data_IF_065621101528
#
_entry.id   IF_065621101528
#
_cell.length_a   1.000
_cell.length_b   1.000
_cell.length_c   1.000
_cell.angle_alpha   90.00
_cell.angle_beta   90.00
_cell.angle_gamma   90.00
#
_symmetry.space_group_name_H-M   'P 1'
#
loop_
_entity.id
_entity.type
_entity.pdbx_description
1 polymer ?
#
# COMPACT_ATOMS: atom_id res chain seq x y z
N UNK A 1 -9.57 -16.44 28.29
CA UNK A 1 -9.40 -17.32 27.19
C UNK A 1 -8.23 -18.39 27.61
N UNK A 2 -8.31 -19.75 27.01
CA UNK A 2 -6.78 -20.62 27.18
C UNK A 2 -6.63 -21.36 25.83
N UNK A 3 -5.38 -21.21 26.46
CA UNK A 3 -4.03 -21.56 25.63
C UNK A 3 -4.46 -22.98 24.59
N UNK A 4 -4.81 -22.54 23.10
CA UNK A 4 -4.74 -23.64 22.54
C UNK A 4 -3.62 -24.31 21.71
N UNK A 5 -2.65 -23.22 21.59
CA UNK A 5 -1.41 -23.80 21.21
C UNK A 5 -0.43 -22.50 21.21
N UNK A 6 0.96 -23.05 21.63
CA UNK A 6 1.75 -22.06 22.32
C UNK A 6 2.62 -22.24 20.92
N UNK A 7 3.24 -20.77 20.19
CA UNK A 7 4.11 -21.00 19.34
C UNK A 7 5.20 -19.90 19.35
N UNK A 8 4.96 -19.31 20.59
CA UNK A 8 6.87 -19.07 21.24
C UNK A 8 6.40 -18.47 22.51
N UNK A 9 7.68 -17.67 23.40
CA UNK A 9 6.99 -17.33 24.67
C UNK A 9 6.51 -16.25 24.74
N UNK A 10 5.93 -15.49 23.90
CA UNK A 10 5.20 -13.97 23.53
C UNK A 10 4.00 -14.29 22.52
N UNK A 11 3.94 -15.38 21.77
CA UNK A 11 2.61 -15.39 21.14
C UNK A 11 2.12 -16.79 21.09
N UNK A 12 0.79 -16.82 21.55
CA UNK A 12 -0.22 -18.32 21.28
C UNK A 12 -1.50 -18.06 20.29
N UNK A 13 -2.14 -19.42 19.81
CA UNK A 13 -3.09 -19.48 19.45
C UNK A 13 -4.39 -19.49 20.98
N UNK A 14 -5.48 -18.72 20.90
CA UNK A 14 -6.37 -19.44 22.00
C UNK A 14 -7.92 -19.62 21.15
N UNK A 15 -8.56 -19.95 21.83
CA UNK A 15 -10.36 -20.35 21.18
C UNK A 15 -10.88 -19.15 22.25
N UNK A 16 -12.23 -18.38 21.34
CA UNK A 16 -12.72 -17.30 21.85
C UNK A 16 -13.98 -18.32 22.78
N UNK A 17 -15.11 -17.67 23.01
CA UNK A 17 -16.36 -18.55 23.54
C UNK A 17 -16.71 -19.21 22.73
N UNK A 18 -16.91 -18.80 20.79
CA UNK A 18 -17.32 -19.49 19.95
C UNK A 18 -16.89 -20.34 19.41
N UNK A 19 -15.63 -20.61 20.07
CA UNK A 19 -14.41 -21.86 19.17
C UNK A 19 -13.50 -21.38 18.57
N UNK A 20 -13.50 -19.98 17.73
CA UNK A 20 -12.98 -19.50 17.21
C UNK A 20 -11.15 -19.25 17.29
N UNK A 21 -10.63 -19.41 16.32
CA UNK A 21 -8.78 -19.19 17.11
C UNK A 21 -8.67 -17.71 17.19
N UNK A 22 -8.13 -17.32 17.68
CA UNK A 22 -7.12 -15.99 18.05
C UNK A 22 -5.52 -16.27 18.14
N UNK A 23 -4.78 -15.50 17.72
CA UNK A 23 -3.61 -15.48 17.62
C UNK A 23 -3.38 -13.84 19.10
N UNK A 24 -2.66 -14.10 20.17
CA UNK A 24 -2.61 -13.43 21.07
C UNK A 24 -1.03 -12.68 21.04
N UNK A 25 -0.61 -11.83 21.23
CA UNK A 25 0.76 -11.54 21.98
C UNK A 25 1.10 -10.94 23.21
N UNK A 26 2.25 -11.10 23.58
CA UNK A 26 2.55 -10.13 24.72
C UNK A 26 3.63 -10.86 25.13
N UNK A 27 4.28 -9.84 26.31
CA UNK A 27 5.76 -10.36 26.67
C UNK A 27 5.70 -11.12 27.68
N UNK A 28 5.92 -12.89 26.99
CA UNK A 28 6.74 -13.44 28.21
C UNK A 28 4.85 -14.26 28.33
N UNK A 29 4.27 -14.24 27.42
CA UNK A 29 2.54 -14.70 27.66
C UNK A 29 2.56 -15.44 27.68
N UNK A 30 3.55 -16.73 26.99
CA UNK A 30 3.68 -17.94 27.06
C UNK A 30 4.39 -18.88 28.34
N UNK A 31 5.28 -18.23 28.97
CA UNK A 31 6.88 -18.22 29.55
C UNK A 31 6.03 -19.43 30.62
N UNK A 32 6.47 -20.62 30.89
CA UNK A 32 6.09 -21.48 31.66
C UNK A 32 4.88 -22.07 31.67
N UNK A 33 3.87 -21.37 30.84
CA UNK A 33 2.14 -21.88 30.29
C UNK A 33 2.79 -23.19 29.31
N UNK A 34 1.29 -24.03 29.89
CA UNK A 34 0.96 -25.77 28.87
C UNK A 34 -0.38 -24.58 27.91
N UNK A 35 -0.31 -25.69 27.02
CA UNK A 35 -1.54 -25.82 26.29
C UNK A 35 -3.19 -26.58 27.11
N UNK A 36 -4.32 -25.83 26.90
CA UNK A 36 -5.16 -25.71 28.03
C UNK A 36 -5.14 -24.80 28.97
N UNK A 37 -3.92 -24.03 29.38
CA UNK A 37 -4.10 -23.18 30.55
C UNK A 37 -4.81 -21.74 29.91
N UNK A 38 -5.54 -21.30 31.49
CA UNK A 38 -5.77 -19.89 30.66
C UNK A 38 -4.58 -18.69 30.99
N UNK A 39 -5.02 -17.89 30.23
CA UNK A 39 -3.65 -17.25 29.85
C UNK A 39 -3.99 -15.43 30.60
N UNK A 40 -3.33 -15.31 31.25
CA UNK A 40 -3.13 -13.50 32.15
C UNK A 40 -3.31 -12.61 31.39
N UNK A 41 -4.41 -11.94 31.20
CA UNK A 41 -5.47 -11.01 30.52
C UNK A 41 -4.35 -9.56 30.57
N UNK A 42 -3.30 -9.64 31.83
CA UNK A 42 -2.65 -8.43 31.76
C UNK A 42 -1.87 -7.88 31.47
N UNK A 43 -0.88 -9.36 30.64
CA UNK A 43 -0.10 -9.82 30.02
C UNK A 43 -0.01 -9.41 28.50
N UNK A 44 -1.61 -9.52 27.91
CA UNK A 44 -1.86 -9.16 26.52
C UNK A 44 -1.72 -7.98 26.41
N UNK A 45 -0.70 -8.15 25.07
CA UNK A 45 -0.78 -6.24 24.43
C UNK A 45 -1.65 -6.82 23.11
N UNK A 46 -1.44 -7.39 21.99
CA UNK A 46 -2.27 -7.80 21.20
C UNK A 46 -2.93 -8.43 21.17
N UNK A 47 -4.42 -8.67 20.45
CA UNK A 47 -4.86 -9.97 19.81
C UNK A 47 -5.58 -9.83 18.61
N UNK A 48 -5.75 -10.69 17.42
CA UNK A 48 -5.75 -10.95 16.43
C UNK A 48 -7.10 -11.59 16.50
N UNK A 49 -8.45 -11.25 16.10
CA UNK A 49 -9.36 -11.94 15.94
C UNK A 49 -9.77 -11.92 14.07
N UNK A 50 -9.05 -12.71 13.72
CA UNK A 50 -9.29 -12.69 11.79
C UNK A 50 -10.22 -13.52 11.76
N UNK A 51 -10.95 -13.36 10.40
CA UNK A 51 -11.74 -14.01 10.27
C UNK A 51 -11.66 -15.41 9.40
N UNK A 52 -10.60 -15.82 9.33
CA UNK A 52 -10.27 -17.55 8.32
C UNK A 52 -9.40 -18.14 9.35
N UNK A 53 -9.66 -19.29 10.13
CA UNK A 53 -8.29 -19.67 10.36
C UNK A 53 -7.37 -20.02 9.49
N UNK A 54 -7.18 -20.22 8.16
CA UNK A 54 -5.93 -20.49 7.55
C UNK A 54 -5.33 -18.80 7.80
N UNK A 55 -5.71 -17.81 7.91
CA UNK A 55 -4.82 -16.39 8.01
C UNK A 55 -4.21 -16.56 9.33
N UNK A 56 -4.97 -17.30 10.55
CA UNK A 56 -4.88 -17.25 11.74
C UNK A 56 -3.26 -18.09 11.82
N UNK A 57 -3.59 -19.36 11.02
CA UNK A 57 -2.69 -20.16 11.10
C UNK A 57 -0.99 -19.45 10.70
N UNK A 58 -1.45 -18.47 9.25
CA UNK A 58 -0.28 -18.46 8.58
C UNK A 58 0.07 -17.31 9.42
N UNK A 59 -0.35 -16.42 10.18
CA UNK A 59 -0.19 -15.32 11.02
C UNK A 59 0.57 -15.62 12.71
N UNK A 60 0.32 -16.86 12.98
CA UNK A 60 0.98 -18.06 13.81
C UNK A 60 2.37 -18.48 13.46
N UNK A 61 2.53 -19.10 12.35
CA UNK A 61 3.61 -19.75 11.90
C UNK A 61 4.60 -18.67 11.64
N UNK A 62 4.15 -17.24 11.16
CA UNK A 62 5.34 -16.18 10.64
C UNK A 62 5.68 -15.28 12.16
N UNK A 63 4.99 -15.17 12.92
CA UNK A 63 5.15 -14.64 14.42
C UNK A 63 6.16 -15.39 15.27
N UNK A 64 5.70 -16.75 15.08
CA UNK A 64 7.30 -17.77 15.36
C UNK A 64 8.23 -16.85 15.84
N UNK A 65 8.37 -16.82 14.25
CA UNK A 65 10.15 -16.70 14.28
C UNK A 65 10.41 -15.02 14.26
N UNK A 66 9.70 -14.35 14.19
CA UNK A 66 9.73 -13.17 14.36
C UNK A 66 10.08 -12.58 16.22
N UNK A 67 11.07 -11.48 16.26
CA UNK A 67 11.04 -10.80 18.06
C UNK A 67 10.34 -10.61 17.75
N UNK A 68 9.38 -10.18 19.41
CA UNK A 68 8.28 -9.03 19.75
C UNK A 68 8.81 -8.02 19.62
N UNK A 69 9.53 -7.24 19.71
CA UNK A 69 10.49 -6.05 20.07
C UNK A 69 9.93 -5.73 18.53
N UNK A 70 10.12 -6.33 17.58
CA UNK A 70 9.73 -6.31 15.93
C UNK A 70 8.39 -5.89 16.16
N UNK A 71 7.58 -6.86 16.17
CA UNK A 71 6.03 -6.93 15.72
C UNK A 71 5.99 -5.82 16.83
N UNK A 72 6.02 -5.69 18.09
CA UNK A 72 5.74 -3.99 18.77
C UNK A 72 5.91 -2.47 18.23
N UNK A 73 6.98 -3.09 17.42
CA UNK A 73 7.33 -1.76 16.75
C UNK A 73 6.82 -1.61 15.42
N UNK A 74 6.08 -3.13 14.66
CA UNK A 74 5.44 -2.99 13.57
C UNK A 74 4.03 -2.51 13.80
N UNK A 75 3.49 -2.87 15.32
CA UNK A 75 2.22 -2.57 15.50
C UNK A 75 1.99 -0.65 15.58
N UNK A 76 2.92 -0.41 16.03
CA UNK A 76 3.13 1.12 16.97
C UNK A 76 3.03 2.23 15.55
N UNK A 77 3.47 1.37 14.38
CA UNK A 77 3.87 2.35 12.77
C UNK A 77 2.53 1.91 11.98
N UNK A 78 1.99 0.64 12.15
CA UNK A 78 0.19 0.66 11.59
C UNK A 78 -0.51 1.12 12.47
N UNK A 79 -0.59 1.46 13.84
CA UNK A 79 -1.50 2.52 14.71
C UNK A 79 -1.25 3.81 13.85
N UNK A 80 -0.24 4.15 13.94
CA UNK A 80 0.06 5.71 13.46
C UNK A 80 -0.76 5.69 11.91
N UNK A 81 -0.24 4.70 11.02
CA UNK A 81 -0.39 4.96 10.04
C UNK A 81 -2.21 4.56 9.60
N UNK A 82 -2.68 4.08 10.43
CA UNK A 82 -4.37 3.81 10.33
C UNK A 82 -4.77 5.41 10.65
N UNK A 83 -3.97 5.34 11.91
CA UNK A 83 -4.53 7.11 12.81
C UNK A 83 -4.55 8.25 11.25
N UNK A 84 -3.67 8.30 10.64
CA UNK A 84 -3.76 9.37 9.46
C UNK A 84 -4.26 8.74 7.93
N UNK A 85 -4.13 7.50 7.53
CA UNK A 85 -4.74 6.95 6.08
C UNK A 85 -6.44 6.48 6.71
N UNK A 86 -6.44 6.30 7.53
CA UNK A 86 -7.94 5.95 8.27
C UNK A 86 -7.77 3.93 8.09
N UNK A 87 -9.00 3.08 7.40
CA UNK A 87 -8.97 1.73 7.78
C UNK A 87 -8.01 1.15 6.44
N UNK A 88 -7.14 0.67 7.41
CA UNK A 88 -6.28 -0.60 6.46
C UNK A 88 -6.28 -1.74 6.58
N UNK A 89 -6.21 -2.40 5.97
CA UNK A 89 -6.78 -4.00 5.88
C UNK A 89 -5.29 -4.63 6.81
N UNK A 90 -6.71 -5.87 7.37
CA UNK A 90 -5.88 -6.14 8.64
C UNK A 90 -4.37 -7.48 8.27
N UNK A 91 -4.77 -7.93 6.83
CA UNK A 91 -2.87 -8.33 6.22
C UNK A 91 -2.20 -7.59 6.56
N UNK A 92 -2.33 -6.34 6.52
CA UNK A 92 -1.11 -5.21 6.50
C UNK A 92 -0.20 -5.64 7.76
N UNK A 93 -0.35 -6.35 8.51
CA UNK A 93 0.27 -6.24 9.96
C UNK A 93 0.98 -7.71 9.81
N UNK A 94 0.78 -8.26 9.25
CA UNK A 94 1.52 -9.86 8.28
C UNK A 94 2.52 -8.96 7.52
N UNK A 95 2.24 -8.59 6.59
CA UNK A 95 2.90 -7.98 5.25
C UNK A 95 3.81 -7.04 5.47
N UNK A 96 3.51 -6.25 6.66
CA UNK A 96 4.87 -4.98 7.04
C UNK A 96 5.49 -5.62 8.39
N UNK A 97 4.75 -6.63 9.16
CA UNK A 97 5.96 -7.41 10.54
C UNK A 97 7.25 -7.94 9.12
N UNK A 98 6.54 -9.07 8.16
CA UNK A 98 7.24 -9.65 7.56
C UNK A 98 8.46 -9.02 7.11
N UNK A 99 7.91 -7.94 6.01
CA UNK A 99 8.73 -7.05 5.52
C UNK A 99 10.05 -6.12 6.49
N UNK A 100 9.67 -5.87 7.61
CA UNK A 100 10.51 -4.84 8.25
C UNK A 100 11.29 -6.33 9.36
N UNK A 101 10.77 -7.15 9.51
CA UNK A 101 11.99 -8.04 10.07
C UNK A 101 13.21 -8.44 9.22
N UNK A 102 12.53 -8.80 7.42
CA UNK A 102 13.27 -8.89 7.16
C UNK A 102 14.84 -7.58 6.28
N UNK A 103 13.99 -6.38 6.48
CA UNK A 103 15.22 -5.26 6.31
C UNK A 103 16.03 -5.08 7.26
N UNK A 104 15.86 -5.59 8.63
CA UNK A 104 16.30 -4.74 9.80
C UNK A 104 17.23 -6.06 9.76
N UNK A 105 16.86 -7.63 9.68
CA UNK A 105 17.99 -8.54 9.53
C UNK A 105 18.87 -7.86 7.70
N UNK A 106 18.42 -7.39 6.94
CA UNK A 106 19.49 -6.88 6.22
C UNK A 106 20.38 -5.95 6.09
N UNK A 107 19.99 -4.95 7.11
CA UNK A 107 21.06 -3.82 7.23
C UNK A 107 21.63 -4.14 8.39
N UNK A 108 21.69 -5.14 9.13
CA UNK A 108 22.38 -6.18 10.04
C UNK A 108 23.83 -6.43 9.59
N UNK A 109 23.45 -7.07 8.58
CA UNK A 109 24.04 -7.85 7.16
C UNK A 109 24.69 -7.06 6.48
N UNK A 110 24.47 -5.45 6.64
CA UNK A 110 24.99 -4.77 5.26
C UNK A 110 24.43 -5.02 4.11
N UNK A 111 23.08 -5.24 3.87
CA UNK A 111 22.53 -5.69 2.48
C UNK A 111 21.51 -5.04 2.24
N UNK A 112 22.05 -3.80 2.08
CA UNK A 112 20.50 -2.55 1.86
C UNK A 112 20.59 -3.10 0.20
N UNK A 113 19.16 -2.61 -0.07
CA UNK A 113 18.22 -2.79 -0.67
C UNK A 113 17.77 -1.69 -1.67
N UNK A 114 17.78 -1.44 -3.05
CA UNK A 114 17.56 -0.07 -4.01
C UNK A 114 16.20 -0.25 -4.18
N UNK A 115 15.40 0.57 -4.33
CA UNK A 115 14.01 0.94 -4.29
C UNK A 115 14.09 1.50 -5.70
N UNK A 116 14.13 1.03 -6.79
CA UNK A 116 13.87 1.81 -8.04
C UNK A 116 12.59 3.21 -8.69
N UNK A 117 11.56 2.54 -7.33
CA UNK A 117 10.90 3.78 -7.98
C UNK A 117 10.67 4.29 -6.37
N UNK A 118 11.48 4.86 -5.93
CA UNK A 118 11.48 5.80 -4.74
C UNK A 118 11.22 7.01 -5.46
N UNK A 119 11.80 7.67 -6.28
CA UNK A 119 11.40 8.85 -6.70
C UNK A 119 9.65 9.28 -6.81
N UNK A 120 9.52 7.83 -7.64
CA UNK A 120 7.78 7.84 -8.33
C UNK A 120 6.97 8.03 -7.06
N UNK A 121 7.18 7.11 -5.75
CA UNK A 121 6.71 6.50 -4.46
C UNK A 121 6.31 8.02 -3.64
N UNK A 122 7.62 8.35 -3.66
CA UNK A 122 7.64 10.77 -2.66
C UNK A 122 6.51 11.16 -3.28
N UNK A 123 6.37 10.96 -4.98
CA UNK A 123 5.45 12.04 -5.39
C UNK A 123 4.00 11.49 -5.54
N UNK A 124 3.88 10.22 -5.46
CA UNK A 124 2.54 9.55 -6.14
C UNK A 124 1.91 9.18 -4.70
N UNK A 125 3.04 9.25 -3.67
CA UNK A 125 2.04 8.77 -2.21
C UNK A 125 2.95 9.94 -1.27
N UNK A 126 2.73 10.97 -0.93
CA UNK A 126 3.47 11.89 -0.53
C UNK A 126 3.65 10.94 0.82
N UNK A 127 2.34 10.83 1.14
CA UNK A 127 1.51 11.10 2.85
C UNK A 127 2.02 9.54 3.08
N UNK A 128 1.82 8.63 2.55
CA UNK A 128 2.21 7.08 2.30
C UNK A 128 4.12 7.40 2.50
N UNK A 129 4.75 7.64 2.14
CA UNK A 129 5.98 8.54 2.20
C UNK A 129 6.72 9.00 3.40
N UNK A 130 5.98 9.71 3.54
CA UNK A 130 6.12 10.40 5.15
C UNK A 130 6.22 9.59 6.42
N UNK A 131 4.94 8.67 6.22
CA UNK A 131 4.63 7.31 7.25
C UNK A 131 5.66 6.23 7.40
N UNK A 132 6.42 6.02 5.78
CA UNK A 132 7.64 5.52 5.65
C UNK A 132 8.69 6.12 6.30
N UNK A 133 9.24 7.28 6.37
CA UNK A 133 10.42 7.89 7.03
C UNK A 133 9.64 7.59 8.60
N UNK A 134 8.80 8.18 9.01
CA UNK A 134 8.80 8.05 10.18
C UNK A 134 9.09 6.62 11.13
N UNK A 135 8.23 5.25 10.07
CA UNK A 135 8.55 3.75 10.33
C UNK A 135 9.90 3.72 10.80
N UNK A 136 10.77 4.43 9.53
CA UNK A 136 12.44 4.12 9.58
C UNK A 136 12.92 4.83 11.26
N UNK A 137 12.42 6.00 11.38
CA UNK A 137 12.47 6.86 12.49
C UNK A 137 12.01 6.02 13.67
N UNK A 138 11.50 5.55 13.97
CA UNK A 138 10.56 4.57 15.08
C UNK A 138 11.48 3.30 15.10
N UNK A 139 12.00 2.61 13.80
CA UNK A 139 12.60 0.59 14.09
C UNK A 139 14.03 1.68 14.93
N UNK A 140 14.88 2.82 14.19
CA UNK A 140 15.87 3.06 14.62
C UNK A 140 16.35 3.53 15.97
N UNK A 141 14.77 4.24 16.95
CA UNK A 141 15.03 4.48 18.37
C UNK A 141 14.61 3.28 19.01
N UNK A 142 13.94 2.16 18.69
CA UNK A 142 13.73 0.88 19.15
C UNK A 142 14.23 0.24 18.65
N UNK A 143 14.72 -0.35 17.77
CA UNK A 143 15.85 -1.50 17.92
C UNK A 143 17.02 -0.86 17.32
N UNK A 144 17.85 -0.17 17.49
CA UNK A 144 18.78 0.35 17.51
C UNK A 144 19.64 0.27 15.66
N UNK A 145 18.26 0.02 14.85
CA UNK A 145 18.79 -0.22 13.47
C UNK A 145 18.47 1.09 12.37
N UNK A 146 19.37 1.74 11.93
CA UNK A 146 18.81 2.82 10.97
C UNK A 146 19.07 1.74 9.13
N UNK A 147 17.43 1.92 9.07
CA UNK A 147 17.34 1.28 7.48
C UNK A 147 17.65 2.62 6.91
N UNK A 148 17.88 2.47 5.50
CA UNK A 148 18.08 3.13 4.38
C UNK A 148 16.90 4.11 3.82
N UNK A 149 16.84 4.59 3.12
CA UNK A 149 15.72 6.07 2.61
C UNK A 149 14.72 4.98 1.40
N UNK A 150 15.36 4.13 1.12
CA UNK A 150 14.53 2.79 -0.01
C UNK A 150 13.86 2.44 0.99
N UNK A 151 13.99 1.81 1.97
CA UNK A 151 12.92 1.20 3.30
C UNK A 151 11.78 1.93 3.11
N UNK A 152 11.60 3.36 3.25
CA UNK A 152 10.30 3.68 3.74
C UNK A 152 9.80 3.94 2.21
N UNK A 153 10.34 3.66 1.15
CA UNK A 153 9.69 3.90 -0.43
C UNK A 153 9.21 2.47 -0.03
N UNK A 154 9.88 1.19 0.30
CA UNK A 154 8.98 -0.03 0.54
C UNK A 154 7.90 0.03 1.45
N UNK A 155 7.73 0.50 3.17
CA UNK A 155 6.70 0.73 3.41
C UNK A 155 5.43 1.44 2.98
N UNK A 156 5.81 2.57 2.72
CA UNK A 156 5.20 2.84 1.71
C UNK A 156 4.06 2.41 0.59
N UNK A 157 4.62 1.58 0.02
CA UNK A 157 4.16 0.87 -1.06
C UNK A 157 3.31 -0.58 0.08
N UNK A 158 3.71 -0.94 0.95
CA UNK A 158 2.75 -1.94 2.05
C UNK A 158 1.87 -1.09 2.37
N UNK A 159 1.75 0.25 2.58
CA UNK A 159 0.76 1.11 3.18
C UNK A 159 -0.23 0.95 2.09
N UNK A 160 0.01 1.36 1.16
CA UNK A 160 -0.40 1.60 -0.54
C UNK A 160 -1.41 0.02 -0.72
N UNK A 161 -0.99 -0.94 -0.48
CA UNK A 161 -1.31 -1.90 -0.72
C UNK A 161 -2.40 -2.19 -0.19
N UNK A 162 -2.21 -2.05 1.33
CA UNK A 162 -3.54 -2.30 2.00
C UNK A 162 -4.76 -1.04 2.27
N UNK A 163 -4.78 -0.09 1.57
CA UNK A 163 -5.19 0.91 1.29
C UNK A 163 -6.36 0.30 0.06
N UNK A 164 -5.67 -0.49 -1.11
CA UNK A 164 -5.98 -0.66 -2.34
C UNK A 164 -6.99 -2.11 -1.92
N UNK A 165 -6.69 -2.51 -1.13
CA UNK A 165 -7.05 -4.34 -0.69
C UNK A 165 -6.75 -5.17 -2.21
N UNK A 166 -5.59 -4.90 -1.89
CA UNK A 166 -4.44 -5.74 -3.82
C UNK A 166 -3.33 -6.14 -3.07
N UNK A 167 -2.74 -6.69 -3.84
CA UNK A 167 -1.22 -6.93 -3.69
C UNK A 167 -0.42 -6.21 -4.08
N UNK A 168 1.24 -6.42 -3.54
CA UNK A 168 2.42 -5.68 -3.61
C UNK A 168 2.67 -5.62 -5.54
N UNK A 169 2.54 -6.81 -5.72
CA UNK A 169 3.31 -6.67 -7.53
C UNK A 169 1.93 -6.10 -8.24
N UNK A 170 0.92 -5.81 -7.80
CA UNK A 170 -0.14 -4.91 -8.73
C UNK A 170 0.09 -3.44 -8.58
N UNK A 171 0.52 -3.30 -7.03
CA UNK A 171 0.92 -1.73 -6.72
C UNK A 171 1.66 -0.90 -7.58
N UNK A 172 2.77 -2.08 -7.33
CA UNK A 172 4.07 -1.55 -8.11
C UNK A 172 3.22 -1.42 -9.58
N UNK A 173 2.88 -2.36 -9.99
CA UNK A 173 2.60 -2.49 -11.88
C UNK A 173 1.21 -0.93 -11.78
N UNK A 174 0.82 -0.62 -10.88
CA UNK A 174 -0.28 0.51 -11.18
C UNK A 174 0.89 2.38 -10.75
N UNK A 175 1.70 1.96 -9.78
CA UNK A 175 2.66 3.05 -10.11
C UNK A 175 3.59 2.68 -11.42
N UNK A 176 4.08 1.97 -11.39
CA UNK A 176 4.24 2.09 -13.15
C UNK A 176 3.44 2.59 -14.17
N UNK A 177 2.62 2.41 -14.31
CA UNK A 177 1.38 2.58 -15.56
C UNK A 177 1.28 4.42 -15.16
N UNK A 178 1.23 4.64 -14.20
CA UNK A 178 0.87 6.25 -13.29
C UNK A 178 2.18 6.88 -14.00
N UNK A 179 3.07 6.61 -14.03
CA UNK A 179 4.62 6.91 -13.94
C UNK A 179 4.73 7.43 -15.42
N UNK A 180 4.47 6.41 -16.24
CA UNK A 180 4.22 6.07 -17.73
C UNK A 180 3.64 7.61 -18.39
N UNK A 181 2.21 7.45 -18.11
CA UNK A 181 0.85 8.32 -18.28
C UNK A 181 1.62 9.84 -18.24
N UNK A 182 2.08 9.75 -16.23
CA UNK A 182 2.61 11.30 -16.41
C UNK A 182 3.71 11.87 -16.99
N UNK A 183 4.63 10.72 -17.57
CA UNK A 183 5.67 10.96 -18.58
C UNK A 183 5.44 11.63 -19.62
N UNK A 184 3.86 11.16 -20.33
CA UNK A 184 3.77 11.12 -21.92
C UNK A 184 2.88 12.61 -21.68
N UNK A 185 2.03 12.98 -20.39
CA UNK A 185 1.48 14.02 -20.45
C UNK A 185 2.07 15.05 -19.89
N UNK A 186 3.42 15.13 -19.61
CA UNK A 186 4.75 16.22 -19.30
C UNK A 186 4.94 16.64 -20.33
N UNK A 187 5.74 15.41 -21.54
CA UNK A 187 6.37 15.60 -23.12
C UNK A 187 5.46 16.12 -23.99
N UNK A 188 4.16 15.61 -24.17
CA UNK A 188 3.27 15.83 -25.44
C UNK A 188 2.81 17.37 -25.22
N UNK A 189 2.64 18.13 -23.64
CA UNK A 189 1.96 19.08 -23.30
C UNK A 189 3.35 20.21 -23.05
N UNK A 190 4.24 19.84 -23.13
CA UNK A 190 5.42 20.57 -22.57
C UNK A 190 4.97 21.59 -21.46
N UNK A 191 4.63 20.50 -20.03
CA UNK A 191 4.52 20.93 -18.72
C UNK A 191 4.97 20.58 -18.12
N UNK A 192 5.63 21.71 -16.90
CA UNK A 192 5.75 21.03 -15.81
C UNK A 192 5.04 20.95 -14.47
N UNK A 193 4.80 19.80 -13.37
CA UNK A 193 3.90 19.68 -12.72
C UNK A 193 4.19 20.84 -11.10
N UNK A 194 2.73 21.47 -10.73
CA UNK A 194 3.13 22.13 -9.75
C UNK A 194 2.03 20.62 -9.01
N UNK A 195 2.99 19.99 -8.11
CA UNK A 195 3.25 18.85 -7.84
C UNK A 195 2.09 19.15 -5.87
N UNK A 196 2.08 20.40 -6.08
CA UNK A 196 1.31 21.02 -4.23
C UNK A 196 -0.02 21.60 -4.84
N UNK A 197 0.01 21.38 -5.93
CA UNK A 197 -1.34 21.89 -6.66
C UNK A 197 -2.82 20.94 -6.37
N UNK A 198 -4.08 21.16 -6.27
CA UNK A 198 -5.30 20.90 -6.03
C UNK A 198 -5.21 20.14 -7.78
N UNK A 199 -4.71 20.20 -8.78
CA UNK A 199 -5.57 19.39 -10.08
C UNK A 199 -4.34 18.59 -10.33
N UNK A 200 -3.02 18.76 -9.62
CA UNK A 200 -2.02 17.72 -9.89
C UNK A 200 -2.20 16.54 -9.21
N UNK A 201 -2.78 16.78 -7.66
CA UNK A 201 -3.09 15.60 -6.68
C UNK A 201 -4.03 15.02 -7.02
N UNK A 202 -5.14 16.02 -7.77
CA UNK A 202 -6.74 15.07 -8.27
C UNK A 202 -5.99 14.68 -9.06
N UNK A 203 -5.33 14.86 -9.78
CA UNK A 203 -5.29 13.90 -11.12
C UNK A 203 -4.12 12.96 -10.92
N UNK A 204 -3.45 12.93 -9.85
CA UNK A 204 -2.75 11.53 -9.46
C UNK A 204 -3.51 10.36 -8.83
N UNK A 205 -4.40 11.31 -7.88
CA UNK A 205 -5.64 10.65 -7.45
C UNK A 205 -6.40 9.65 -8.47
N UNK A 206 -7.08 10.46 -9.33
CA UNK A 206 -7.96 9.48 -10.44
C UNK A 206 -7.08 8.79 -11.31
N UNK A 207 -5.55 9.02 -11.84
CA UNK A 207 -5.24 8.17 -12.34
C UNK A 207 -4.53 7.12 -11.75
N UNK A 208 -4.60 7.01 -9.90
CA UNK A 208 -4.52 5.70 -9.76
C UNK A 208 -5.37 4.92 -9.47
N UNK A 209 -6.78 5.10 -9.86
CA UNK A 209 -8.22 4.57 -9.85
C UNK A 209 -7.98 3.93 -11.36
N UNK A 210 -7.98 4.73 -11.90
CA UNK A 210 -7.71 4.15 -13.11
C UNK A 210 -6.61 3.09 -13.83
N UNK A 211 -5.96 2.99 -13.30
CA UNK A 211 -4.87 2.22 -13.34
C UNK A 211 -5.02 1.09 -12.67
N UNK A 212 -5.58 1.34 -11.68
CA UNK A 212 -5.94 -0.04 -10.59
C UNK A 212 -7.06 -1.23 -11.40
N UNK A 213 -8.66 0.11 -11.93
CA UNK A 213 -9.13 -0.77 -12.46
C UNK A 213 -9.01 -1.23 -14.26
N UNK A 214 -7.52 -0.62 -14.73
CA UNK A 214 -6.85 -1.13 -15.89
C UNK A 214 -6.59 -2.91 -15.53
N UNK A 215 -5.96 -2.70 -14.29
CA UNK A 215 -5.89 -4.04 -13.87
C UNK A 215 -6.80 -5.10 -13.59
N UNK A 216 -7.59 -4.69 -12.95
CA UNK A 216 -8.59 -5.33 -12.54
C UNK A 216 -9.63 -5.91 -14.08
N UNK A 217 -9.71 -5.56 -14.92
CA UNK A 217 -10.28 -5.50 -16.37
C UNK A 217 -11.38 -4.80 -16.31
N UNK A 218 -12.14 -4.43 -15.39
CA UNK A 218 -13.26 -3.74 -15.36
C UNK A 218 -13.41 -2.68 -16.67
N UNK A 219 -14.79 -2.92 -17.15
CA UNK A 219 -15.17 -2.25 -18.24
C UNK A 219 -15.91 -0.84 -17.97
N UNK A 220 -16.02 0.28 -18.27
CA UNK A 220 -16.80 1.41 -17.65
C UNK A 220 -17.40 1.19 -19.02
N UNK A 221 -18.96 1.02 -19.14
CA UNK A 221 -19.61 1.56 -20.10
C UNK A 221 -20.00 2.61 -21.14
N UNK A 222 -19.96 2.43 -22.31
CA UNK A 222 -19.82 3.33 -22.97
C UNK A 222 -21.58 4.70 -23.60
N UNK A 223 -21.54 5.52 -22.19
CA UNK A 223 -23.03 5.71 -21.73
C UNK A 223 -23.88 7.18 -22.62
N UNK A 224 -22.72 8.20 -22.75
CA UNK A 224 -23.10 9.68 -23.70
C UNK A 224 -21.86 9.78 -24.98
N UNK A 225 -22.22 9.49 -26.21
CA UNK A 225 -21.44 10.13 -27.14
C UNK A 225 -21.68 11.41 -27.42
N UNK A 226 -22.73 12.42 -26.80
CA UNK A 226 -22.48 14.26 -26.98
C UNK A 226 -21.80 14.65 -26.25
N UNK A 227 -21.65 13.74 -24.79
CA UNK A 227 -20.42 14.63 -23.90
C UNK A 227 -19.33 14.03 -24.66
N UNK A 228 -18.73 13.35 -25.17
CA UNK A 228 -17.61 13.01 -25.70
C UNK A 228 -17.44 14.32 -26.55
N UNK A 229 -18.25 14.17 -27.72
CA UNK A 229 -18.39 15.03 -28.42
C UNK A 229 -17.76 16.51 -28.39
N UNK A 230 -18.02 16.98 -27.23
CA UNK A 230 -18.25 18.43 -26.40
C UNK A 230 -16.83 18.56 -25.89
N UNK A 231 -16.53 17.17 -25.28
CA UNK A 231 -15.02 17.50 -24.39
C UNK A 231 -13.87 17.56 -25.85
N UNK A 232 -13.88 16.66 -26.62
CA UNK A 232 -13.18 16.31 -27.60
C UNK A 232 -12.94 17.99 -28.54
N UNK A 233 -13.37 18.40 -28.69
CA UNK A 233 -13.58 19.87 -29.24
C UNK A 233 -13.04 20.92 -28.47
N UNK A 234 -13.98 21.08 -27.19
CA UNK A 234 -13.63 21.92 -26.23
C UNK A 234 -12.06 22.07 -25.72
N UNK A 235 -11.20 20.62 -25.69
CA UNK A 235 -10.01 20.04 -24.54
C UNK A 235 -9.30 19.77 -26.01
N UNK A 236 -8.78 19.47 -27.43
CA UNK A 236 -8.39 19.01 -28.63
C UNK A 236 -6.99 19.02 -27.68
N UNK A 237 -6.29 19.58 -27.38
CA UNK A 237 -5.02 19.40 -27.04
C UNK A 237 -4.88 18.27 -25.98
N UNK A 238 -5.62 17.85 -24.76
CA UNK A 238 -5.73 17.02 -23.76
C UNK A 238 -6.54 15.99 -24.49
N UNK A 239 -7.28 15.85 -25.35
CA UNK A 239 -7.82 14.97 -25.88
C UNK A 239 -6.72 14.06 -26.97
N UNK A 240 -6.56 14.65 -27.83
CA UNK A 240 -4.79 14.09 -28.73
C UNK A 240 -3.99 13.43 -27.88
N UNK A 241 -3.43 14.13 -26.43
CA UNK A 241 -3.10 13.50 -25.38
C UNK A 241 -3.62 12.28 -25.11
N UNK A 242 -4.52 12.23 -24.09
CA UNK A 242 -5.31 10.77 -23.84
C UNK A 242 -5.62 9.58 -25.13
N UNK A 243 -5.51 10.24 -26.31
CA UNK A 243 -5.22 9.31 -27.07
C UNK A 243 -4.14 8.82 -27.96
N UNK A 244 -2.94 9.45 -27.31
CA UNK A 244 -1.71 9.10 -27.39
C UNK A 244 -1.09 7.76 -26.19
N UNK A 245 -2.41 8.64 -24.83
CA UNK A 245 -1.98 7.70 -23.85
C UNK A 245 -2.59 5.96 -24.18
N UNK A 246 -4.11 6.45 -24.63
CA UNK A 246 -4.80 5.15 -25.38
C UNK A 246 -3.97 4.19 -26.10
N UNK A 247 -2.75 4.49 -26.95
CA UNK A 247 -1.98 3.94 -27.72
C UNK A 247 -0.91 3.14 -27.31
N UNK A 248 -0.41 4.18 -26.44
CA UNK A 248 0.69 3.44 -25.14
C UNK A 248 0.44 2.44 -24.39
N UNK A 249 -0.93 2.34 -24.18
CA UNK A 249 -1.49 1.68 -23.53
C UNK A 249 -2.18 0.05 -24.05
N UNK A 250 -2.57 0.41 -24.94
CA UNK A 250 -3.22 -0.86 -26.04
C UNK A 250 -1.15 -1.95 -26.15
N UNK A 251 -0.13 -0.78 -27.02
CA UNK A 251 0.82 -1.61 -26.99
C UNK A 251 2.07 -2.14 -26.15
N UNK A 252 1.46 -1.33 -25.00
CA UNK A 252 2.13 -1.52 -23.89
C UNK A 252 1.49 -3.13 -22.69
N UNK A 253 0.79 -2.85 -22.93
CA UNK A 253 -0.43 -4.11 -21.71
C UNK A 253 -1.46 -4.34 -22.56
N UNK A 254 -1.52 -4.08 -23.74
CA UNK A 254 -2.76 -4.90 -24.88
C UNK A 254 -4.06 -4.43 -24.07
N UNK A 255 -4.18 -3.18 -23.71
CA UNK A 255 -5.65 -2.77 -23.18
C UNK A 255 -5.93 -1.92 -23.63
N UNK A 256 -7.24 -1.49 -24.66
CA UNK A 256 -7.93 -0.94 -25.37
C UNK A 256 -8.56 0.00 -24.34
N UNK A 257 -8.47 1.28 -23.90
CA UNK A 257 -9.47 2.59 -23.82
C UNK A 257 -10.51 2.49 -24.42
N UNK A 258 -11.78 2.74 -23.91
CA UNK A 258 -12.82 3.16 -24.17
C UNK A 258 -13.45 4.49 -24.64
N UNK A 259 -13.92 5.19 -25.08
CA UNK A 259 -14.21 6.47 -25.41
C UNK A 259 -14.16 7.24 -24.01
N UNK A 260 -14.80 7.08 -23.18
CA UNK A 260 -15.45 7.36 -21.91
C UNK A 260 -14.02 7.24 -21.10
N UNK A 261 -13.38 6.57 -21.35
CA UNK A 261 -12.24 6.16 -20.55
C UNK A 261 -10.83 7.24 -21.18
N UNK A 262 -11.08 7.59 -22.65
CA UNK A 262 -10.55 8.56 -22.98
C UNK A 262 -10.73 10.09 -22.69
N UNK A 263 -12.28 9.74 -22.75
CA UNK A 263 -12.62 11.72 -22.17
C UNK A 263 -12.15 11.84 -20.89
N UNK A 264 -12.26 10.82 -19.90
CA UNK A 264 -12.17 10.59 -18.47
C UNK A 264 -10.46 11.28 -18.27
N UNK A 265 -9.64 11.10 -18.78
CA UNK A 265 -8.44 11.34 -19.11
C UNK A 265 -8.10 12.70 -19.75
N UNK A 266 -8.55 12.87 -21.22
CA UNK A 266 -8.92 13.95 -21.38
C UNK A 266 -9.14 15.17 -20.54
N UNK A 267 -9.85 15.59 -19.76
CA UNK A 267 -10.41 16.06 -18.96
C UNK A 267 -9.72 16.41 -17.65
N UNK A 268 -9.04 15.41 -16.98
CA UNK A 268 -7.64 15.74 -16.47
C UNK A 268 -6.86 16.25 -16.66
N UNK A 269 -6.16 15.83 -18.13
CA UNK A 269 -5.32 15.70 -18.48
C UNK A 269 -5.17 17.71 -18.85
N UNK A 270 -6.67 18.26 -18.92
CA UNK A 270 -6.69 19.96 -19.68
C UNK A 270 -6.83 20.46 -17.56
N UNK A 271 -7.36 20.51 -17.40
CA UNK A 271 -6.99 21.13 -15.95
C UNK A 271 -5.92 21.04 -15.49
N UNK A 272 -4.85 20.18 -15.58
CA UNK A 272 -3.27 19.98 -15.52
C UNK A 272 -2.88 20.80 -15.94
N UNK A 273 -3.13 21.09 -17.49
CA UNK A 273 -2.70 21.62 -18.75
C UNK A 273 -2.99 23.39 -18.23
N UNK A 274 -3.80 23.94 -17.77
CA UNK A 274 -4.65 25.15 -17.76
C UNK A 274 -3.89 26.06 -16.29
N UNK A 275 -3.62 24.95 -15.13
CA UNK A 275 -2.90 25.42 -13.86
C UNK A 275 -1.25 25.35 -14.22
N UNK A 276 -0.74 24.99 -15.33
CA UNK A 276 0.49 25.13 -15.80
C UNK A 276 0.43 26.92 -16.43
N UNK A 277 -0.25 27.38 -17.24
CA UNK A 277 0.20 28.96 -17.71
C UNK A 277 -0.25 29.95 -16.36
#
# INVERSE_FOLDING_TARGET
>A
MKIAKILNNNVVVVQDERGREQVVMGRGLAFQKRVGEALDTALVEKVFALQSDELVRRLGELLSQIPLEVMTTCDRIIGLAAQRLGKLQESLYITLTDHCYFAIERQKNGLAIKNVLLWDIKRLYPKEFELGQEARAIIARRLNVELEEDEAGFIALHLVTAQLNSEMPEVMHVTRVMQEILQLVKYQLQLEYDEDSLSYQRFVTHLKFFAQRMLTRTVVEDDDVSLHTAVKDNYAKAWKCAEKIAQHLNKSYQRELTTEEIMFLAIHIERVRKEGR
#
